data_IF_041621834831
#
_entry.id   IF_041621834831
#
_cell.length_a   1.000
_cell.length_b   1.000
_cell.length_c   1.000
_cell.angle_alpha   90.00
_cell.angle_beta   90.00
_cell.angle_gamma   90.00
#
_symmetry.space_group_name_H-M   'P 1'
#
loop_
_entity.id
_entity.type
_entity.pdbx_description
1 polymer ?
#
# COMPACT_ATOMS: atom_id res chain seq x y z
N UNK A 1 -5.64 47.78 -1.06
CA UNK A 1 -6.56 47.58 -2.09
C UNK A 1 -7.85 48.02 -1.49
N UNK A 2 -8.34 48.05 -2.15
CA UNK A 2 -10.22 48.17 -2.03
C UNK A 2 -11.03 47.47 -2.17
N UNK A 3 -11.05 47.23 -0.33
CA UNK A 3 -12.09 45.38 -0.07
C UNK A 3 -13.33 45.81 -0.99
N UNK A 4 -13.78 45.05 -2.07
CA UNK A 4 -15.34 44.74 -2.21
C UNK A 4 -16.25 44.80 -1.35
N UNK A 5 -17.07 45.46 -1.51
CA UNK A 5 -18.30 45.88 -0.66
C UNK A 5 -19.29 44.36 -0.71
N UNK A 6 -19.16 43.80 -1.33
CA UNK A 6 -19.77 42.22 -1.01
C UNK A 6 -19.09 41.00 -0.19
N UNK A 7 -17.67 41.12 -0.60
CA UNK A 7 -16.82 40.50 0.14
C UNK A 7 -17.13 41.11 1.74
N UNK A 8 -16.88 41.92 2.26
CA UNK A 8 -17.14 43.11 3.26
C UNK A 8 -18.53 42.52 4.08
N UNK A 9 -19.71 42.50 3.41
CA UNK A 9 -20.78 42.07 3.74
C UNK A 9 -20.59 40.71 4.35
N UNK A 10 -20.35 39.61 3.60
CA UNK A 10 -20.17 38.36 3.93
C UNK A 10 -19.08 38.11 5.18
N UNK A 11 -18.51 38.42 5.11
CA UNK A 11 -16.97 38.74 6.25
C UNK A 11 -17.78 39.08 7.48
N UNK A 12 -18.51 40.10 7.36
CA UNK A 12 -19.24 40.54 8.33
C UNK A 12 -20.28 39.65 9.45
N UNK A 13 -21.03 38.91 8.10
CA UNK A 13 -21.58 37.82 8.54
C UNK A 13 -21.51 36.66 9.12
N UNK A 14 -19.74 36.90 8.97
CA UNK A 14 -18.81 35.40 9.55
C UNK A 14 -19.20 33.87 8.87
N UNK A 15 -18.94 34.26 7.63
CA UNK A 15 -18.70 33.00 6.66
C UNK A 15 -17.32 33.02 6.23
N UNK A 16 -16.64 31.82 6.30
CA UNK A 16 -15.44 31.16 5.87
C UNK A 16 -15.05 32.11 4.76
N UNK A 17 -13.67 32.03 4.28
CA UNK A 17 -12.73 32.62 3.31
C UNK A 17 -13.55 32.13 2.03
N UNK A 18 -13.49 30.30 1.99
CA UNK A 18 -13.71 29.30 1.00
C UNK A 18 -15.09 29.13 0.51
N UNK A 19 -15.87 29.19 1.35
CA UNK A 19 -17.22 30.05 1.10
C UNK A 19 -17.33 31.18 0.22
N UNK A 20 -16.90 32.59 0.78
CA UNK A 20 -17.56 33.49 0.29
C UNK A 20 -16.51 33.41 -1.23
N UNK A 21 -15.35 32.91 -1.56
CA UNK A 21 -15.00 32.67 -2.90
C UNK A 21 -15.41 31.99 -3.83
N UNK A 22 -16.27 30.67 -3.28
CA UNK A 22 -17.25 30.00 -4.26
C UNK A 22 -18.20 30.88 -4.47
N UNK A 23 -19.28 31.38 -3.50
CA UNK A 23 -20.50 32.31 -3.95
C UNK A 23 -20.12 33.18 -4.57
N UNK A 24 -19.23 33.87 -4.50
CA UNK A 24 -18.72 35.14 -5.29
C UNK A 24 -17.67 34.50 -6.42
N UNK A 25 -17.49 33.63 -6.74
CA UNK A 25 -16.48 33.22 -7.82
C UNK A 25 -15.10 34.18 -7.95
N UNK A 26 -14.50 34.65 -6.43
CA UNK A 26 -13.61 35.02 -6.56
C UNK A 26 -12.26 34.27 -5.74
N UNK A 27 -10.53 34.77 -5.51
CA UNK A 27 -10.21 33.71 -5.35
C UNK A 27 -9.84 33.50 -3.75
N UNK A 28 -9.85 32.69 -3.37
CA UNK A 28 -10.07 32.60 -1.76
C UNK A 28 -8.77 33.49 -1.16
N UNK A 29 -7.68 33.26 -1.75
CA UNK A 29 -6.39 34.79 -1.25
C UNK A 29 -7.45 35.99 -1.52
N UNK A 30 -7.88 36.50 -2.08
CA UNK A 30 -8.36 37.66 -2.42
C UNK A 30 -8.99 38.24 -0.83
N UNK A 31 -10.00 37.06 -0.56
CA UNK A 31 -10.69 37.22 0.73
C UNK A 31 -10.22 36.90 1.52
N UNK A 32 -9.05 36.17 2.55
CA UNK A 32 -7.83 36.50 2.75
C UNK A 32 -7.23 37.48 3.08
N UNK A 33 -7.02 38.24 2.01
CA UNK A 33 -5.99 39.80 2.04
C UNK A 33 -7.68 40.47 2.74
N UNK A 34 -8.91 40.57 2.21
CA UNK A 34 -9.62 41.46 2.21
C UNK A 34 -10.17 41.76 4.06
N UNK A 35 -10.03 40.07 4.11
CA UNK A 35 -10.04 39.77 6.03
C UNK A 35 -9.14 40.18 6.63
N UNK A 36 -7.98 40.35 6.11
CA UNK A 36 -6.63 40.98 6.69
C UNK A 36 -7.01 42.53 6.61
N UNK A 37 -6.88 43.11 5.81
CA UNK A 37 -7.14 44.73 5.78
C UNK A 37 -8.40 45.37 6.44
N UNK A 38 -9.48 44.57 6.88
CA UNK A 38 -10.62 44.41 7.75
C UNK A 38 -10.26 44.31 9.09
N UNK A 39 -9.16 43.73 9.32
CA UNK A 39 -8.38 43.43 10.60
C UNK A 39 -9.73 42.58 11.50
N UNK A 40 -9.82 41.65 10.28
CA UNK A 40 -10.71 40.51 10.78
C UNK A 40 -10.05 38.90 11.78
N UNK A 41 -9.89 38.57 12.49
CA UNK A 41 -9.68 37.40 13.39
C UNK A 41 -9.56 36.31 11.91
N UNK A 42 -8.54 35.34 11.46
CA UNK A 42 -8.25 34.41 10.89
C UNK A 42 -9.34 33.34 10.82
N UNK A 43 -10.06 33.52 9.51
CA UNK A 43 -10.78 32.31 9.52
C UNK A 43 -10.49 30.63 9.90
N UNK A 44 -10.76 30.52 11.36
CA UNK A 44 -10.32 29.07 11.47
C UNK A 44 -10.74 28.03 10.20
N UNK A 45 -10.38 27.72 9.75
CA UNK A 45 -9.89 26.79 8.42
C UNK A 45 -10.72 25.77 8.84
N UNK A 46 -11.73 24.98 8.75
CA UNK A 46 -12.31 23.60 9.15
C UNK A 46 -13.76 23.36 8.77
N UNK A 47 -14.10 22.18 8.94
CA UNK A 47 -16.12 22.07 9.10
C UNK A 47 -15.82 22.67 10.70
N UNK A 48 -16.63 23.67 10.93
CA UNK A 48 -17.34 23.83 12.34
C UNK A 48 -17.39 22.79 12.89
N UNK A 49 -16.67 22.58 14.24
CA UNK A 49 -16.72 21.29 15.01
C UNK A 49 -18.42 21.03 15.39
N UNK A 50 -19.17 20.28 14.66
CA UNK A 50 -20.20 19.80 15.05
C UNK A 50 -20.58 19.36 16.57
N UNK A 51 -21.63 20.35 16.89
CA UNK A 51 -21.94 20.54 18.72
C UNK A 51 -22.28 18.91 19.22
N UNK A 52 -23.04 18.35 18.17
CA UNK A 52 -22.91 16.46 19.03
C UNK A 52 -22.69 15.53 17.63
N UNK A 53 -22.03 14.48 17.88
CA UNK A 53 -21.99 12.98 16.74
C UNK A 53 -23.33 13.26 16.05
N UNK A 54 -23.99 13.54 16.41
CA UNK A 54 -25.86 13.39 16.20
C UNK A 54 -26.09 14.47 15.08
N UNK A 55 -25.46 15.72 15.28
CA UNK A 55 -25.15 16.51 14.08
C UNK A 55 -24.78 16.39 12.89
N UNK A 56 -23.36 15.61 13.31
CA UNK A 56 -22.76 14.76 12.33
C UNK A 56 -23.37 13.83 11.28
N UNK A 57 -23.87 13.07 12.20
CA UNK A 57 -25.12 11.90 11.62
C UNK A 57 -25.56 12.90 10.27
N UNK A 58 -26.70 14.05 11.00
CA UNK A 58 -27.92 14.24 10.13
C UNK A 58 -27.20 15.18 8.86
N UNK A 59 -25.89 15.74 8.95
CA UNK A 59 -25.13 16.75 7.98
C UNK A 59 -24.85 15.27 6.68
N UNK A 60 -25.08 13.82 7.01
CA UNK A 60 -24.61 12.71 6.58
C UNK A 60 -25.42 11.73 5.97
N UNK A 61 -26.41 11.60 6.61
CA UNK A 61 -27.54 11.06 6.26
C UNK A 61 -28.82 11.44 5.47
N UNK A 62 -28.94 11.18 4.11
CA UNK A 62 -29.89 11.55 3.60
C UNK A 62 -31.14 10.84 3.26
N UNK A 63 -32.23 11.57 3.56
CA UNK A 63 -33.45 11.00 3.25
C UNK A 63 -33.62 10.59 1.86
N UNK A 64 -34.24 9.44 1.99
CA UNK A 64 -35.11 8.69 0.38
C UNK A 64 -36.14 8.27 0.83
N UNK A 65 -36.97 7.70 0.03
CA UNK A 65 -38.55 7.39 -0.41
C UNK A 65 -38.63 5.87 1.07
N UNK A 66 -39.78 6.10 1.22
CA UNK A 66 -40.08 5.05 2.07
C UNK A 66 -39.69 5.33 3.83
N UNK A 67 -39.43 6.63 3.61
CA UNK A 67 -38.49 6.61 5.44
C UNK A 67 -37.47 6.05 5.63
N UNK A 68 -36.77 5.59 4.20
CA UNK A 68 -35.24 5.44 4.38
C UNK A 68 -34.32 6.61 4.33
N UNK A 69 -32.77 6.63 5.39
CA UNK A 69 -32.10 7.18 5.06
C UNK A 69 -30.81 6.59 4.48
N UNK A 70 -30.29 7.15 3.54
CA UNK A 70 -28.72 6.55 2.93
C UNK A 70 -27.65 7.51 3.48
N UNK A 71 -26.70 6.57 3.71
CA UNK A 71 -25.08 7.22 4.06
C UNK A 71 -24.47 7.69 3.06
N UNK A 72 -24.11 9.30 2.87
CA UNK A 72 -23.41 9.64 1.77
C UNK A 72 -22.14 10.09 2.63
N UNK A 73 -21.84 9.94 4.22
CA UNK A 73 -20.74 9.95 4.33
C UNK A 73 -19.22 8.76 4.39
N UNK A 74 -18.36 8.64 5.23
CA UNK A 74 -17.36 7.79 4.97
C UNK A 74 -17.68 6.62 5.63
N UNK A 75 -17.38 5.36 4.90
CA UNK A 75 -17.04 3.83 5.37
C UNK A 75 -16.09 2.94 5.77
N UNK A 76 -16.28 1.79 6.33
CA UNK A 76 -14.94 1.55 6.66
C UNK A 76 -14.86 0.44 5.23
N UNK A 77 -13.77 -0.46 5.27
CA UNK A 77 -13.71 -1.15 4.32
C UNK A 77 -14.00 -2.33 3.83
N UNK A 78 -14.95 -2.62 5.11
CA UNK A 78 -16.29 -3.73 5.21
C UNK A 78 -17.65 -2.80 4.78
N UNK A 79 -17.35 -1.72 4.35
CA UNK A 79 -19.05 -1.06 3.91
C UNK A 79 -19.85 -0.40 4.92
N UNK A 80 -19.31 -0.28 6.13
CA UNK A 80 -19.58 0.07 7.25
C UNK A 80 -19.90 1.40 7.14
N UNK A 81 -21.17 2.16 7.60
CA UNK A 81 -21.39 3.67 7.78
C UNK A 81 -20.58 4.02 9.04
N UNK A 82 -19.80 4.85 8.81
CA UNK A 82 -18.88 5.27 9.94
C UNK A 82 -18.85 7.20 9.87
N UNK A 83 -18.87 7.18 10.71
CA UNK A 83 -18.61 8.82 11.69
C UNK A 83 -17.83 9.07 12.59
N UNK A 84 -16.66 10.18 11.97
CA UNK A 84 -15.35 10.31 13.42
C UNK A 84 -15.71 12.03 13.80
N UNK A 85 -16.35 11.43 15.26
CA UNK A 85 -16.21 12.90 16.16
C UNK A 85 -15.50 13.13 16.78
N UNK A 86 -15.17 14.34 17.82
CA UNK A 86 -14.17 14.36 18.73
C UNK A 86 -12.95 15.21 18.16
N UNK A 87 -12.64 15.95 18.78
CA UNK A 87 -11.26 16.98 18.50
C UNK A 87 -9.85 16.45 18.25
N UNK A 88 -8.99 16.36 19.24
CA UNK A 88 -7.45 16.08 18.69
C UNK A 88 -7.66 14.59 18.60
N UNK A 89 -7.68 13.55 19.25
CA UNK A 89 -8.50 12.20 19.72
C UNK A 89 -9.87 12.04 18.46
N UNK A 90 -9.86 11.48 17.52
CA UNK A 90 -11.04 11.10 16.91
C UNK A 90 -11.63 10.20 17.11
N UNK A 91 -12.96 10.02 17.94
CA UNK A 91 -13.53 8.93 18.16
C UNK A 91 -14.30 8.37 16.85
N UNK A 92 -14.44 7.06 16.73
CA UNK A 92 -14.96 6.53 15.66
C UNK A 92 -16.04 5.70 15.76
N UNK A 93 -17.39 6.41 15.46
CA UNK A 93 -18.88 5.61 15.81
C UNK A 93 -18.98 5.20 14.49
N UNK A 94 -19.99 4.25 14.36
CA UNK A 94 -20.47 3.45 13.15
C UNK A 94 -22.23 4.45 13.21
N UNK A 95 -22.51 4.63 12.21
CA UNK A 95 -23.70 5.49 11.50
C UNK A 95 -24.88 4.95 12.33
N UNK A 96 -24.58 3.54 12.28
CA UNK A 96 -25.77 2.61 13.28
C UNK A 96 -26.31 2.97 14.51
N UNK A 97 -24.79 3.14 15.48
CA UNK A 97 -24.93 3.27 16.73
C UNK A 97 -25.43 4.71 17.33
N UNK A 98 -25.40 5.29 16.35
CA UNK A 98 -25.63 7.06 16.41
C UNK A 98 -26.88 7.20 16.15
N UNK A 99 -27.71 6.26 15.04
CA UNK A 99 -28.72 6.34 14.73
C UNK A 99 -29.78 5.91 15.56
N UNK A 100 -29.09 4.91 16.48
CA UNK A 100 -30.14 4.03 17.38
C UNK A 100 -30.01 5.31 18.58
N UNK A 101 -28.86 5.51 19.02
CA UNK A 101 -29.10 6.43 20.00
C UNK A 101 -30.35 7.91 19.85
N UNK A 102 -29.97 8.23 18.69
CA UNK A 102 -30.87 9.06 18.33
C UNK A 102 -32.42 8.77 18.50
N UNK A 103 -32.91 7.65 17.93
CA UNK A 103 -33.96 7.00 18.31
C UNK A 103 -34.18 6.92 19.88
N UNK A 104 -33.63 6.27 20.71
CA UNK A 104 -34.16 5.57 21.80
C UNK A 104 -33.52 6.00 22.90
N UNK A 105 -32.50 7.63 22.98
CA UNK A 105 -31.89 8.32 23.93
C UNK A 105 -30.93 7.59 24.81
N UNK A 106 -30.63 6.09 24.49
CA UNK A 106 -29.30 5.66 24.95
C UNK A 106 -28.44 4.88 23.92
N UNK A 107 -27.44 4.67 24.83
CA UNK A 107 -26.27 3.72 23.75
C UNK A 107 -26.73 2.64 23.72
N UNK A 108 -26.77 1.72 22.65
CA UNK A 108 -26.83 0.62 22.64
C UNK A 108 -25.64 -0.72 22.73
N UNK A 109 -26.11 -1.34 24.15
CA UNK A 109 -25.67 -2.51 24.36
C UNK A 109 -25.01 -3.52 24.04
N UNK A 110 -25.08 -3.61 22.38
CA UNK A 110 -24.66 -5.07 21.21
C UNK A 110 -24.49 -4.10 20.37
N UNK A 111 -24.56 -4.90 18.73
CA UNK A 111 -24.23 -4.62 17.46
C UNK A 111 -26.03 -4.20 17.01
N UNK A 112 -25.26 -2.76 16.30
CA UNK A 112 -26.41 -2.09 15.64
C UNK A 112 -26.60 -2.50 14.15
N UNK A 113 -27.73 -2.99 13.58
CA UNK A 113 -27.99 -3.19 12.11
C UNK A 113 -29.29 -2.69 11.84
N UNK A 114 -29.29 -2.14 10.50
CA UNK A 114 -30.44 -2.06 9.57
C UNK A 114 -31.40 -3.43 10.32
N UNK A 115 -33.00 -2.88 10.49
CA UNK A 115 -33.88 -4.16 10.78
C UNK A 115 -34.66 -3.56 9.39
N UNK A 116 -34.92 -3.19 8.68
CA UNK A 116 -35.36 -2.68 7.50
C UNK A 116 -34.43 -3.34 6.70
N UNK A 117 -35.21 -3.76 5.30
CA UNK A 117 -34.87 -4.92 4.05
C UNK A 117 -34.18 -3.82 3.11
N UNK A 118 -33.84 -2.57 3.32
CA UNK A 118 -33.69 -1.59 2.47
C UNK A 118 -31.73 -1.53 2.83
N UNK A 119 -30.87 -1.84 1.67
CA UNK A 119 -29.49 -2.01 2.19
C UNK A 119 -29.12 -0.88 2.42
N UNK A 120 -28.45 -1.43 3.97
CA UNK A 120 -27.36 -0.34 4.67
C UNK A 120 -28.16 1.17 4.76
N UNK A 121 -29.58 1.22 5.34
CA UNK A 121 -30.26 2.41 5.65
C UNK A 121 -29.68 2.76 7.25
N UNK A 122 -29.43 3.63 7.40
CA UNK A 122 -29.32 4.54 8.73
C UNK A 122 -30.23 5.47 8.79
N UNK A 123 -31.32 5.49 8.91
CA UNK A 123 -32.94 5.66 9.37
C UNK A 123 -33.15 5.21 10.75
N UNK A 124 -32.88 6.21 11.86
CA UNK A 124 -33.35 5.76 13.01
C UNK A 124 -33.83 4.81 13.69
N UNK A 125 -35.23 4.83 12.88
CA UNK A 125 -36.36 3.95 13.04
C UNK A 125 -36.14 2.81 12.73
N UNK A 126 -35.29 2.30 11.68
CA UNK A 126 -34.89 1.46 11.09
C UNK A 126 -33.60 0.51 11.56
N UNK A 127 -33.09 1.02 12.72
CA UNK A 127 -31.97 0.37 13.60
C UNK A 127 -32.07 -0.33 14.78
N UNK A 128 -32.32 -1.32 14.67
CA UNK A 128 -31.92 -2.43 15.92
C UNK A 128 -30.46 -2.61 17.13
N UNK A 129 -30.67 -2.93 17.76
CA UNK A 129 -29.97 -3.49 18.69
C UNK A 129 -29.89 -5.47 18.69
N UNK A 130 -28.39 -5.77 18.67
CA UNK A 130 -28.85 -7.40 18.46
C UNK A 130 -29.08 -7.86 19.93
N UNK A 131 -28.77 -7.02 21.06
CA UNK A 131 -29.22 -7.25 22.46
C UNK A 131 -30.87 -7.41 22.48
N UNK A 132 -31.72 -6.89 21.71
CA UNK A 132 -32.73 -6.34 21.82
C UNK A 132 -33.77 -7.37 21.14
N UNK A 133 -33.09 -7.40 19.68
CA UNK A 133 -33.79 -8.06 18.21
C UNK A 133 -33.06 -8.87 17.50
N UNK A 134 -33.16 -10.01 17.04
CA UNK A 134 -32.88 -10.74 16.09
C UNK A 134 -32.79 -10.35 14.86
N UNK A 135 -31.06 -10.45 14.81
CA UNK A 135 -30.88 -9.94 13.25
C UNK A 135 -31.56 -10.85 12.07
N UNK A 136 -31.71 -9.99 11.26
CA UNK A 136 -32.75 -10.96 9.94
C UNK A 136 -31.26 -11.72 9.47
N UNK A 137 -31.50 -12.75 8.88
CA UNK A 137 -30.46 -13.71 8.19
C UNK A 137 -29.95 -13.39 7.11
N UNK A 138 -31.15 -12.52 6.31
CA UNK A 138 -30.32 -11.49 4.78
C UNK A 138 -29.23 -10.78 5.17
N UNK A 139 -28.80 -10.17 6.25
CA UNK A 139 -27.93 -9.72 6.48
C UNK A 139 -26.22 -10.15 6.65
N UNK A 140 -26.36 -12.26 6.31
CA UNK A 140 -25.40 -12.49 6.67
C UNK A 140 -24.89 -13.10 5.15
N UNK A 141 -25.50 -11.97 4.08
CA UNK A 141 -25.10 -12.28 2.58
C UNK A 141 -23.78 -11.83 2.66
N UNK A 142 -22.67 -11.70 3.13
CA UNK A 142 -21.43 -11.31 3.20
C UNK A 142 -20.55 -12.71 3.02
N UNK A 143 -21.35 -13.76 3.11
CA UNK A 143 -20.69 -14.89 2.52
C UNK A 143 -20.92 -16.24 2.15
N UNK A 144 -21.82 -15.63 0.86
CA UNK A 144 -21.72 -15.92 -0.33
C UNK A 144 -20.82 -16.34 -1.29
N UNK A 145 -20.09 -17.23 -0.94
CA UNK A 145 -19.61 -18.28 -1.79
C UNK A 145 -19.00 -17.68 -3.48
N UNK A 146 -17.62 -17.28 -4.02
CA UNK A 146 -17.56 -17.13 -4.98
C UNK A 146 -17.93 -18.77 -5.41
N UNK A 147 -18.85 -18.42 -6.48
CA UNK A 147 -19.35 -19.87 -6.70
C UNK A 147 -18.14 -20.79 -7.38
N UNK A 148 -18.32 -22.26 -6.98
CA UNK A 148 -17.83 -23.59 -7.08
C UNK A 148 -17.31 -23.56 -8.80
N UNK A 149 -17.73 -22.88 -9.37
CA UNK A 149 -17.15 -22.61 -11.04
C UNK A 149 -15.79 -22.81 -11.29
N UNK A 150 -14.81 -22.63 -10.64
CA UNK A 150 -13.25 -22.72 -10.55
C UNK A 150 -12.86 -23.89 -9.47
N UNK A 151 -13.54 -24.71 -9.23
CA UNK A 151 -13.27 -25.97 -8.22
C UNK A 151 -12.36 -26.90 -8.94
N UNK A 152 -13.80 -27.03 -10.13
CA UNK A 152 -13.27 -27.81 -11.05
C UNK A 152 -11.87 -27.84 -11.96
N UNK A 153 -11.91 -26.90 -12.37
CA UNK A 153 -10.54 -26.04 -12.87
C UNK A 153 -9.45 -26.62 -12.11
N UNK A 154 -9.52 -25.83 -10.72
CA UNK A 154 -8.46 -25.96 -9.84
C UNK A 154 -7.86 -27.43 -9.46
N UNK A 155 -9.05 -28.08 -9.35
CA UNK A 155 -8.86 -29.82 -9.36
C UNK A 155 -8.21 -30.47 -10.66
N UNK A 156 -8.85 -30.18 -11.64
CA UNK A 156 -7.79 -30.35 -13.14
C UNK A 156 -6.24 -29.93 -13.16
N UNK A 157 -5.99 -28.88 -12.77
CA UNK A 157 -5.08 -28.19 -12.56
C UNK A 157 -3.70 -28.77 -11.99
N UNK A 158 -4.17 -29.15 -10.53
CA UNK A 158 -3.70 -29.85 -9.08
C UNK A 158 -3.56 -31.02 -9.62
N UNK A 159 -4.61 -32.01 -10.82
CA UNK A 159 -4.21 -33.25 -11.39
C UNK A 159 -2.57 -33.30 -11.94
N UNK A 160 -2.59 -32.42 -13.01
CA UNK A 160 -1.41 -32.35 -13.59
C UNK A 160 -0.45 -31.94 -13.03
N UNK A 161 -0.27 -31.78 -11.66
CA UNK A 161 0.93 -31.69 -10.67
C UNK A 161 1.28 -30.21 -10.84
N UNK A 162 0.49 -29.26 -10.71
CA UNK A 162 0.63 -27.85 -10.76
C UNK A 162 0.71 -27.48 -9.09
N UNK A 163 1.74 -26.30 -9.05
CA UNK A 163 2.16 -25.50 -7.66
C UNK A 163 0.69 -25.33 -7.51
N UNK A 164 0.53 -24.85 -6.09
CA UNK A 164 -0.61 -24.02 -5.58
C UNK A 164 -0.48 -22.90 -6.06
N UNK A 165 0.93 -22.00 -5.92
CA UNK A 165 1.32 -20.74 -6.49
C UNK A 165 0.75 -20.25 -7.56
N UNK A 166 0.87 -21.56 -8.89
CA UNK A 166 0.49 -21.25 -10.55
C UNK A 166 -0.48 -21.64 -10.48
N UNK A 167 -1.10 -22.49 -9.84
CA UNK A 167 -2.53 -22.25 -10.18
C UNK A 167 -3.17 -21.27 -10.17
N UNK A 168 -2.75 -20.66 -8.51
CA UNK A 168 -3.23 -19.54 -8.01
C UNK A 168 -3.24 -17.75 -9.16
N UNK A 169 -1.90 -17.86 -9.43
CA UNK A 169 -1.39 -17.01 -10.35
C UNK A 169 -2.43 -16.99 -12.19
N UNK A 170 -2.89 -18.70 -12.28
CA UNK A 170 -3.09 -19.23 -13.51
C UNK A 170 -4.65 -18.53 -13.66
N UNK A 171 -5.72 -18.93 -12.24
CA UNK A 171 -6.89 -18.68 -12.22
C UNK A 171 -7.32 -17.57 -11.25
N UNK A 172 -6.20 -16.71 -11.30
CA UNK A 172 -6.52 -15.50 -10.54
C UNK A 172 -7.15 -15.83 -8.92
N UNK A 173 -6.60 -16.77 -8.26
CA UNK A 173 -7.62 -17.22 -7.15
C UNK A 173 -6.60 -16.87 -6.06
N UNK A 174 -7.05 -17.28 -4.62
CA UNK A 174 -6.18 -17.40 -3.27
C UNK A 174 -4.87 -18.29 -3.68
N UNK A 175 -4.15 -18.39 -3.33
CA UNK A 175 -3.35 -19.88 -2.81
C UNK A 175 -4.16 -20.82 -2.20
N UNK A 176 -4.17 -19.74 -0.72
CA UNK A 176 -4.52 -21.11 0.71
C UNK A 176 -6.01 -21.74 -0.05
N UNK A 177 -6.92 -21.08 -1.20
CA UNK A 177 -7.83 -21.80 -1.62
C UNK A 177 -7.65 -22.78 -2.19
N UNK A 178 -6.51 -23.00 -3.23
CA UNK A 178 -5.80 -24.15 -3.85
C UNK A 178 -5.67 -24.93 -2.96
N UNK A 179 -4.78 -24.79 -1.76
CA UNK A 179 -4.09 -25.80 -0.78
C UNK A 179 -5.55 -26.26 -0.32
N UNK A 180 -6.49 -25.65 0.40
CA UNK A 180 -7.59 -26.48 1.00
C UNK A 180 -8.39 -27.20 -0.14
N UNK A 181 -8.61 -26.62 -1.51
CA UNK A 181 -9.12 -28.02 -2.55
C UNK A 181 -7.87 -28.90 -2.59
N UNK A 182 -6.39 -28.83 -2.36
CA UNK A 182 -5.51 -29.98 -2.79
C UNK A 182 -5.70 -30.80 -1.68
N UNK A 183 -5.81 -30.74 -0.24
CA UNK A 183 -6.01 -31.63 0.98
C UNK A 183 -7.69 -32.09 0.80
N UNK A 184 -8.72 -31.38 0.30
CA UNK A 184 -10.00 -31.99 0.53
C UNK A 184 -10.55 -33.51 -1.20
N UNK A 185 -8.98 -32.97 -1.89
CA UNK A 185 -9.35 -34.52 -2.73
C UNK A 185 -8.37 -35.31 -2.61
N UNK A 186 -7.13 -34.71 -1.06
CA UNK A 186 -5.92 -36.07 -1.03
C UNK A 186 -5.32 -36.05 -1.79
N UNK A 187 -4.66 -34.79 -2.37
CA UNK A 187 -3.93 -34.79 -3.24
C UNK A 187 -2.35 -34.37 -2.08
N UNK A 188 -0.93 -35.15 -2.25
CA UNK A 188 0.04 -34.79 -1.30
C UNK A 188 0.58 -33.13 -1.60
N UNK A 189 0.99 -32.69 -0.75
CA UNK A 189 1.66 -31.40 -1.20
C UNK A 189 2.38 -31.24 -1.93
N UNK A 190 2.40 -30.11 -2.96
CA UNK A 190 3.27 -30.07 -3.78
C UNK A 190 4.97 -29.83 -2.99
N UNK A 191 5.50 -30.70 -3.16
CA UNK A 191 7.16 -30.65 -2.62
C UNK A 191 7.95 -29.92 -4.04
N UNK A 192 8.05 -28.85 -3.64
CA UNK A 192 8.97 -28.19 -4.83
C UNK A 192 10.00 -28.82 -4.84
N UNK A 193 10.49 -29.88 -5.70
CA UNK A 193 11.74 -30.11 -6.23
C UNK A 193 12.31 -29.05 -6.62
N UNK A 194 12.98 -28.16 -5.38
CA UNK A 194 14.16 -27.41 -5.75
C UNK A 194 14.72 -27.96 -7.22
N UNK A 195 14.93 -27.58 -8.75
CA UNK A 195 15.68 -28.11 -9.10
C UNK A 195 17.08 -27.11 -8.73
N UNK A 196 18.03 -28.03 -8.44
CA UNK A 196 19.42 -27.79 -7.61
C UNK A 196 19.81 -26.36 -8.13
N UNK A 197 19.74 -25.48 -7.54
CA UNK A 197 19.53 -23.97 -7.73
C UNK A 197 21.15 -23.59 -8.81
N UNK A 198 20.66 -22.64 -9.65
CA UNK A 198 21.52 -22.42 -10.55
C UNK A 198 22.77 -21.97 -9.70
N UNK A 199 23.60 -22.37 -9.60
CA UNK A 199 25.37 -22.20 -8.93
C UNK A 199 25.46 -20.76 -8.95
N UNK A 200 26.74 -19.84 -7.75
CA UNK A 200 26.38 -18.69 -7.84
C UNK A 200 26.87 -18.24 -9.20
N UNK A 201 28.02 -19.28 -10.08
CA UNK A 201 28.58 -19.14 -10.74
C UNK A 201 28.05 -18.68 -12.46
N UNK A 202 27.06 -19.59 -12.20
CA UNK A 202 26.15 -19.49 -13.31
C UNK A 202 25.20 -18.40 -13.64
N UNK A 203 24.96 -18.15 -11.90
CA UNK A 203 24.19 -16.82 -12.00
C UNK A 203 24.70 -15.82 -12.66
N UNK A 204 26.01 -15.74 -12.04
CA UNK A 204 26.91 -14.38 -12.40
C UNK A 204 26.98 -14.68 -14.45
N UNK A 205 27.31 -15.40 -14.37
CA UNK A 205 27.75 -15.99 -16.04
C UNK A 205 26.67 -15.09 -16.93
N UNK A 206 25.49 -15.62 -16.73
CA UNK A 206 24.00 -14.96 -16.98
C UNK A 206 23.91 -13.69 -17.15
N UNK A 207 24.70 -12.52 -15.84
CA UNK A 207 24.68 -11.70 -15.23
C UNK A 207 25.27 -10.42 -16.18
N UNK A 208 26.13 -11.11 -17.10
CA UNK A 208 27.59 -10.64 -17.98
C UNK A 208 27.56 -10.38 -19.19
N UNK A 209 28.23 -9.63 -19.85
CA UNK A 209 28.26 -9.66 -21.32
C UNK A 209 29.75 -8.83 -21.68
N UNK A 210 30.51 -9.90 -22.35
CA UNK A 210 31.96 -10.02 -23.32
C UNK A 210 32.01 -8.67 -23.92
N UNK A 211 33.09 -7.99 -23.48
CA UNK A 211 33.31 -6.70 -24.48
C UNK A 211 34.83 -6.08 -25.04
N UNK A 212 35.34 -5.75 -25.94
CA UNK A 212 36.49 -6.24 -26.41
C UNK A 212 37.41 -5.64 -25.33
N UNK A 213 38.66 -6.44 -25.90
CA UNK A 213 39.88 -6.12 -24.87
C UNK A 213 39.84 -6.95 -23.44
N UNK A 214 38.96 -8.14 -24.14
CA UNK A 214 39.18 -8.92 -22.41
C UNK A 214 38.06 -8.64 -21.33
N UNK A 215 37.69 -7.32 -21.35
CA UNK A 215 36.53 -6.87 -20.21
C UNK A 215 35.17 -7.51 -20.06
N UNK A 216 34.66 -7.65 -19.25
CA UNK A 216 33.15 -8.42 -19.01
C UNK A 216 32.45 -6.91 -18.00
N UNK A 217 31.51 -6.76 -19.09
CA UNK A 217 30.56 -5.69 -18.22
C UNK A 217 29.48 -6.29 -17.67
N UNK A 218 28.77 -5.38 -16.42
CA UNK A 218 27.73 -6.22 -15.91
C UNK A 218 26.44 -6.02 -16.84
N UNK A 219 25.98 -7.11 -17.06
CA UNK A 219 24.35 -6.80 -17.63
C UNK A 219 23.37 -6.96 -16.50
N UNK A 220 23.73 -7.21 -15.30
CA UNK A 220 22.59 -7.66 -13.80
C UNK A 220 22.11 -6.77 -13.24
N UNK A 221 21.02 -6.44 -12.33
CA UNK A 221 21.03 -5.66 -11.01
C UNK A 221 22.00 -5.09 -10.74
N UNK A 222 21.90 -3.80 -10.21
CA UNK A 222 23.00 -2.64 -9.48
C UNK A 222 21.81 -1.99 -8.36
N UNK A 223 22.90 -2.48 -7.30
CA UNK A 223 22.81 -1.37 -6.11
C UNK A 223 23.29 -0.63 -5.75
N UNK A 224 22.88 1.04 -6.04
CA UNK A 224 23.49 2.24 -6.47
C UNK A 224 24.24 2.12 -7.74
N UNK A 225 26.14 1.98 -7.09
CA UNK A 225 27.12 1.66 -7.94
C UNK A 225 27.87 0.43 -8.57
N UNK A 226 27.16 -0.49 -7.30
CA UNK A 226 27.49 -1.64 -6.98
C UNK A 226 27.08 -2.93 -7.93
N UNK A 227 27.54 -3.78 -9.29
CA UNK A 227 27.39 -4.86 -9.12
C UNK A 227 26.71 -5.68 -8.45
N UNK A 228 25.41 -6.17 -8.08
CA UNK A 228 24.51 -6.76 -7.37
C UNK A 228 24.23 -8.02 -7.86
N UNK A 229 24.41 -9.16 -7.26
CA UNK A 229 23.78 -10.88 -7.60
C UNK A 229 23.39 -11.17 -6.26
N UNK A 230 21.89 -11.40 -6.29
CA UNK A 230 21.35 -12.17 -5.36
C UNK A 230 20.82 -13.82 -5.48
N UNK A 231 21.72 -14.22 -4.36
CA UNK A 231 21.93 -16.07 -5.05
C UNK A 231 21.43 -16.43 -3.46
N UNK A 232 20.65 -17.68 -2.93
CA UNK A 232 20.43 -18.36 -1.87
C UNK A 232 20.01 -17.34 -0.97
N UNK A 233 19.42 -16.07 -0.80
CA UNK A 233 18.84 -15.29 0.02
C UNK A 233 20.45 -14.22 0.29
N UNK A 234 21.16 -14.44 -0.22
CA UNK A 234 22.02 -13.56 0.51
C UNK A 234 22.68 -12.15 -1.15
N UNK A 235 23.17 -11.36 -0.80
CA UNK A 235 23.48 -10.20 -1.54
C UNK A 235 25.41 -10.82 -1.95
N UNK A 236 25.89 -10.81 -2.98
CA UNK A 236 26.79 -10.58 -3.79
C UNK A 236 27.38 -9.92 -4.40
N UNK A 237 28.45 -9.40 -4.47
CA UNK A 237 29.48 -7.97 -5.67
C UNK A 237 29.84 -8.86 -6.63
N UNK A 238 28.89 -8.89 -8.04
CA UNK A 238 29.43 -9.36 -9.18
C UNK A 238 30.74 -9.16 -8.97
N UNK A 239 31.34 -8.09 -8.83
CA UNK A 239 32.95 -7.61 -9.18
C UNK A 239 33.68 -9.10 -7.99
N UNK A 240 32.88 -9.61 -6.56
CA UNK A 240 34.07 -10.44 -5.57
C UNK A 240 33.71 -11.50 -6.45
N UNK A 241 32.71 -12.33 -6.77
CA UNK A 241 32.23 -13.30 -7.70
C UNK A 241 32.93 -13.45 -8.85
N UNK A 242 32.93 -12.87 -9.93
CA UNK A 242 34.07 -12.99 -10.99
C UNK A 242 35.52 -12.93 -10.14
N UNK A 243 36.06 -12.21 -9.17
CA UNK A 243 37.45 -12.08 -8.60
C UNK A 243 37.66 -13.64 -8.47
N UNK A 244 36.76 -14.23 -7.37
CA UNK A 244 36.63 -15.76 -6.90
C UNK A 244 36.35 -16.99 -8.12
N UNK A 245 36.44 -16.17 -8.77
CA UNK A 245 36.19 -17.40 -10.57
C UNK A 245 37.11 -17.25 -11.15
N UNK A 246 38.05 -16.17 -11.18
CA UNK A 246 39.39 -16.02 -11.92
C UNK A 246 40.52 -16.52 -10.79
N UNK A 247 40.50 -16.13 -10.16
CA UNK A 247 41.86 -16.78 -8.78
C UNK A 247 41.43 -17.29 -8.00
N UNK A 248 40.12 -18.37 -8.14
CA UNK A 248 40.47 -19.36 -6.94
C UNK A 248 40.29 -19.34 -5.49
N UNK A 249 39.94 -18.01 -4.93
CA UNK A 249 39.78 -17.51 -3.67
C UNK A 249 39.04 -16.61 -3.45
N UNK A 250 38.32 -16.16 -2.00
CA UNK A 250 37.42 -15.17 -1.76
C UNK A 250 38.49 -13.67 -2.09
N UNK A 251 37.78 -12.35 -1.97
CA UNK A 251 38.43 -11.69 -2.20
C UNK A 251 38.58 -11.20 -0.56
N UNK A 252 39.50 -10.39 -0.43
CA UNK A 252 40.02 -9.60 1.06
C UNK A 252 39.69 -8.38 1.17
N UNK A 253 38.41 -7.84 1.69
CA UNK A 253 37.76 -6.70 1.56
C UNK A 253 37.02 -6.01 0.21
N UNK A 254 36.85 -4.92 -0.16
CA UNK A 254 36.37 -4.20 -1.87
C UNK A 254 36.89 -4.87 -2.55
N UNK A 255 36.11 -5.46 -3.71
CA UNK A 255 36.85 -5.71 -4.90
C UNK A 255 36.90 -4.24 -5.99
N UNK A 256 37.68 -4.13 -6.55
CA UNK A 256 37.55 -2.99 -7.13
C UNK A 256 38.39 -3.43 -8.66
N UNK A 257 37.95 -2.74 -9.68
CA UNK A 257 38.67 -3.16 -10.87
C UNK A 257 39.64 -2.03 -11.05
N UNK A 258 40.43 -2.73 -11.67
CA UNK A 258 41.92 -2.12 -11.30
C UNK A 258 42.29 -1.66 -13.55
N UNK A 259 40.99 -1.79 -14.41
CA UNK A 259 41.53 -1.78 -15.94
C UNK A 259 40.76 -0.34 -16.21
N UNK A 260 40.36 0.15 -15.38
CA UNK A 260 39.67 1.27 -15.63
C UNK A 260 38.62 1.68 -16.41
N UNK A 261 38.19 0.18 -16.95
CA UNK A 261 36.40 0.58 -17.82
C UNK A 261 35.52 0.33 -17.10
N UNK A 262 34.55 1.47 -16.89
CA UNK A 262 33.16 1.42 -16.30
C UNK A 262 32.51 0.07 -16.16
N UNK A 263 32.10 -0.57 -14.97
CA UNK A 263 31.36 -1.84 -14.99
C UNK A 263 31.54 -2.84 -15.21
N UNK A 264 33.54 -2.83 -15.25
CA UNK A 264 33.86 -4.30 -15.74
C UNK A 264 33.90 -5.13 -14.16
N UNK A 265 33.47 -6.17 -14.49
CA UNK A 265 33.27 -7.44 -13.57
C UNK A 265 34.73 -8.52 -13.79
N UNK A 266 35.14 -8.27 -14.68
CA UNK A 266 36.38 -9.31 -15.58
C UNK A 266 36.87 -9.65 -14.08
N UNK A 267 37.08 -10.81 -14.02
CA UNK A 267 37.82 -11.44 -12.79
C UNK A 267 39.26 -11.11 -12.74
N UNK A 268 40.00 -11.23 -14.07
CA UNK A 268 41.59 -11.09 -14.18
C UNK A 268 41.71 -9.43 -14.07
N UNK A 269 40.93 -8.46 -13.98
CA UNK A 269 40.76 -7.35 -14.18
C UNK A 269 40.45 -6.49 -12.61
N UNK A 270 40.35 -7.70 -11.94
CA UNK A 270 39.53 -7.12 -10.09
C UNK A 270 40.61 -7.08 -9.57
N UNK A 271 40.74 -5.90 -8.59
CA UNK A 271 41.46 -6.29 -7.57
C UNK A 271 41.24 -6.30 -5.62
N UNK A 272 41.60 -7.07 -5.07
CA UNK A 272 40.94 -7.02 -3.62
C UNK A 272 42.05 -5.91 -3.02
N UNK A 273 42.02 -6.17 -1.63
CA UNK A 273 42.83 -4.89 -0.69
C UNK A 273 44.24 -5.28 -0.63
N UNK A 274 44.47 -6.46 -0.46
CA UNK A 274 46.43 -7.10 -0.42
C UNK A 274 46.86 -6.23 -1.59
N UNK A 275 46.45 -6.98 -2.58
CA UNK A 275 46.65 -6.93 -4.31
C UNK A 275 46.80 -5.38 -4.21
N UNK A 276 46.10 -4.55 -4.17
CA UNK A 276 46.30 -2.91 -4.13
C UNK A 276 47.32 -2.48 -3.53
N UNK A 277 47.37 -2.73 -2.20
CA UNK A 277 48.33 -2.47 -1.10
C UNK A 277 49.72 -2.97 -1.76
N UNK A 278 49.95 -4.16 -1.82
CA UNK A 278 51.16 -4.50 -2.53
C UNK A 278 51.51 -3.53 -4.06
N UNK A 279 50.53 -3.49 -4.62
CA UNK A 279 50.68 -2.75 -6.11
C UNK A 279 51.51 -1.07 -5.54
N UNK A 280 50.15 -0.63 -4.34
CA UNK A 280 51.12 0.80 -4.00
C UNK A 280 52.35 0.44 -3.80
N UNK A 281 52.66 -0.57 -2.92
CA UNK A 281 53.90 -0.43 -2.16
C UNK A 281 55.15 -0.69 -2.93
N UNK A 282 54.52 -1.88 -4.29
CA UNK A 282 55.39 -2.19 -5.99
C UNK A 282 55.95 -0.65 -6.36
N UNK A 283 54.89 0.28 -6.37
CA UNK A 283 55.28 1.51 -6.74
C UNK A 283 55.85 2.72 -6.32
N UNK A 284 55.85 2.69 -4.61
CA UNK A 284 56.56 3.33 -4.01
C UNK A 284 57.88 2.71 -4.07
N UNK A 285 58.03 1.65 -4.09
CA UNK A 285 59.41 1.36 -3.58
C UNK A 285 60.39 1.13 -5.56
N UNK A 286 60.11 1.27 -6.41
CA UNK A 286 60.55 1.04 -7.59
C UNK A 286 60.17 2.08 -8.84
N UNK A 287 59.16 2.94 -8.45
CA UNK A 287 58.63 3.64 -9.35
C UNK A 287 57.80 3.11 -10.62
N UNK A 288 56.68 4.25 -10.43
CA UNK A 288 55.50 4.09 -11.80
C UNK A 288 56.44 3.11 -12.95
N UNK A 289 56.05 1.51 -13.43
CA UNK A 289 56.88 1.29 -14.60
C UNK A 289 55.85 2.22 -15.98
N UNK A 290 57.08 2.38 -16.60
CA UNK A 290 57.04 3.36 -17.67
C UNK A 290 56.40 2.86 -18.59
#
# INVERSE_FOLDING_TARGET
MTVRADVAELLAAGYGDRTIARRLGVTAISVTTARTELGLPKARGGNKPSASVEDLFWRRARPVDGGHYEWTGGRSSKGTPQVQWGGRVRETHTAYRVAYRIRHGVDPVSYCFPSCGFPRCVAPEHIADSGAARRPAHHDGGRGRTSDSRRDEIVKLLREGRSNKDIARTLHVDPKRVGRIRAEVGQAAFIAVRPAGTSLEEKWAQAVRPTMGGHVRWAGHVRGTTPNLVHGQRNHSGRAVGFAIAHGRQPVGRVLPGCGTAWCVAGEHATDGPMRRADALYTELFGRAA
#
